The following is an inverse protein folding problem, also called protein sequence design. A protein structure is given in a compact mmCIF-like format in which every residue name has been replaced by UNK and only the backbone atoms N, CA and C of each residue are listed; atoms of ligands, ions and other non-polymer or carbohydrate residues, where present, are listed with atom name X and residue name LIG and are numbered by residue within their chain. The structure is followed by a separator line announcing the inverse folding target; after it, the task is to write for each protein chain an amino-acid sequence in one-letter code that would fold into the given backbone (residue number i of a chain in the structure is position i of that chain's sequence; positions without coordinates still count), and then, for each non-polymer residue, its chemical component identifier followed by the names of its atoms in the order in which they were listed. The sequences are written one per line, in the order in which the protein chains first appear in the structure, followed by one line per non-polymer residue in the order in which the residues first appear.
data_IF_170292303712
#
_entry.id   IF_170292303712
#
_cell.length_a   1.000
_cell.length_b   1.000
_cell.length_c   1.000
_cell.angle_alpha   90.00
_cell.angle_beta   90.00
_cell.angle_gamma   90.00
#
_symmetry.space_group_name_H-M   'P 1'
#
loop_
_entity.id
_entity.type
_entity.pdbx_description
1 polymer ?
#
# COMPACT_ATOMS: atom_id res chain seq x y z
N UNK A 1 64.16 10.94 9.91
CA UNK A 1 63.79 9.80 9.10
C UNK A 1 62.37 9.75 9.65
N UNK A 2 61.12 10.86 8.39
CA UNK A 2 59.70 10.81 9.37
C UNK A 2 59.36 9.36 8.55
N UNK A 3 58.64 8.86 9.66
CA UNK A 3 57.74 7.67 9.19
C UNK A 3 56.53 7.89 8.72
N UNK A 4 56.78 7.32 7.23
CA UNK A 4 55.60 7.10 6.21
C UNK A 4 53.98 6.53 7.06
N UNK A 5 53.15 7.16 7.17
CA UNK A 5 52.13 6.37 7.61
C UNK A 5 51.33 5.79 6.32
N UNK A 6 51.20 4.58 7.12
CA UNK A 6 50.60 3.25 5.66
C UNK A 6 49.33 3.32 4.91
N UNK A 7 48.90 3.73 4.02
CA UNK A 7 48.17 4.14 2.82
C UNK A 7 46.82 3.14 3.33
N UNK A 8 45.63 3.80 3.71
CA UNK A 8 44.46 3.17 4.25
C UNK A 8 44.97 1.85 3.01
N UNK A 9 44.12 0.67 3.56
CA UNK A 9 43.61 -0.60 2.81
C UNK A 9 42.33 -0.01 2.15
N UNK A 10 42.53 -0.72 0.59
CA UNK A 10 41.55 -0.65 0.33
C UNK A 10 40.95 -1.84 0.14
N UNK A 11 39.73 -1.81 0.58
CA UNK A 11 38.64 -2.81 1.11
C UNK A 11 38.23 -3.85 -0.42
N UNK A 12 38.48 -5.00 -0.93
CA UNK A 12 37.78 -5.49 -1.77
C UNK A 12 36.25 -5.47 -2.14
N UNK A 13 35.82 -5.27 -3.12
CA UNK A 13 35.31 -4.90 -3.96
C UNK A 13 34.01 -5.67 -4.05
N UNK A 14 33.15 -6.42 -3.02
CA UNK A 14 31.96 -7.23 -3.15
C UNK A 14 30.48 -7.42 -3.66
N UNK A 15 30.46 -5.91 -4.09
CA UNK A 15 29.25 -5.00 -4.67
C UNK A 15 29.56 -4.02 -5.64
N UNK A 16 29.63 -4.31 -6.63
CA UNK A 16 29.99 -3.23 -8.04
C UNK A 16 28.58 -2.09 -7.87
N UNK A 17 28.00 -2.28 -7.02
CA UNK A 17 27.16 -0.57 -6.71
C UNK A 17 27.91 0.09 -6.52
N UNK A 18 28.07 1.05 -7.37
CA UNK A 18 29.07 2.42 -6.50
C UNK A 18 27.54 3.12 -5.95
N UNK A 19 26.20 3.05 -6.33
CA UNK A 19 25.54 3.58 -5.71
C UNK A 19 25.05 3.22 -4.46
N UNK A 20 24.87 1.80 -3.79
CA UNK A 20 24.96 1.46 -2.59
C UNK A 20 26.07 2.00 -1.61
N UNK A 21 27.02 1.71 -2.12
CA UNK A 21 28.41 2.19 -1.47
C UNK A 21 28.04 3.56 -1.03
N UNK A 22 27.93 4.70 -2.18
CA UNK A 22 28.11 6.15 -2.01
C UNK A 22 27.14 6.39 -0.93
N UNK A 23 25.67 5.61 -0.52
CA UNK A 23 24.58 5.51 0.09
C UNK A 23 24.76 5.36 1.46
N UNK A 24 25.38 4.37 1.66
CA UNK A 24 25.62 4.09 2.92
C UNK A 24 27.18 4.30 3.56
N UNK A 25 27.81 5.16 2.82
CA UNK A 25 28.74 6.20 3.22
C UNK A 25 27.89 7.25 3.68
N UNK A 26 27.43 7.74 3.11
CA UNK A 26 27.00 9.06 3.16
C UNK A 26 25.60 9.15 4.45
N UNK A 27 24.60 8.29 4.39
CA UNK A 27 23.64 7.78 5.32
C UNK A 27 23.87 7.03 6.68
N UNK A 28 24.89 6.15 6.36
CA UNK A 28 24.60 5.22 7.51
C UNK A 28 26.09 5.43 8.18
N UNK A 29 27.51 5.70 7.73
CA UNK A 29 28.42 6.34 8.57
C UNK A 29 28.95 7.55 8.50
N UNK A 30 27.91 8.52 8.05
CA UNK A 30 27.24 10.14 8.17
C UNK A 30 29.14 10.92 7.27
N UNK A 31 29.49 10.47 6.22
CA UNK A 31 30.57 11.15 6.03
C UNK A 31 29.77 12.04 4.70
N UNK A 32 30.71 13.15 4.77
CA UNK A 32 30.17 14.78 4.05
C UNK A 32 30.89 14.11 2.15
N UNK A 33 29.93 14.38 1.84
CA UNK A 33 29.92 14.80 0.18
C UNK A 33 31.11 14.61 -0.43
N UNK A 34 31.98 15.42 0.24
CA UNK A 34 33.13 15.79 -0.39
C UNK A 34 34.60 14.48 0.17
N UNK A 35 34.47 13.49 1.39
CA UNK A 35 34.99 13.05 2.34
C UNK A 35 34.48 11.44 1.26
N UNK A 36 33.71 11.79 0.76
CA UNK A 36 33.11 10.49 0.04
C UNK A 36 33.61 10.63 -1.26
N UNK A 37 33.44 11.81 -2.04
CA UNK A 37 34.48 12.06 -3.45
C UNK A 37 36.01 11.46 -3.11
N UNK A 38 36.65 12.07 -2.05
CA UNK A 38 37.72 11.69 -1.62
C UNK A 38 38.04 9.96 -1.93
N UNK A 39 37.48 9.28 -0.72
CA UNK A 39 37.17 7.94 -0.50
C UNK A 39 37.27 6.95 -2.07
N UNK A 40 35.72 7.25 -2.42
CA UNK A 40 35.77 6.88 -3.70
C UNK A 40 36.53 6.92 -4.96
N UNK A 41 37.18 8.05 -4.85
CA UNK A 41 38.73 8.58 -5.98
C UNK A 41 36.97 9.03 -7.50
N UNK A 42 35.86 10.12 -6.80
CA UNK A 42 35.09 10.62 -8.20
C UNK A 42 34.99 12.09 -7.67
N UNK A 43 34.20 12.64 -8.38
CA UNK A 43 34.01 14.25 -8.05
C UNK A 43 32.77 13.85 -7.42
N UNK A 44 32.64 14.92 -6.44
CA UNK A 44 31.56 15.91 -5.49
C UNK A 44 30.20 15.78 -6.14
N UNK A 45 30.34 16.19 -7.64
CA UNK A 45 29.55 16.09 -8.53
C UNK A 45 29.01 15.08 -9.10
N UNK A 46 29.77 13.96 -9.25
CA UNK A 46 29.16 12.66 -8.88
C UNK A 46 28.44 11.72 -7.77
N UNK A 47 28.99 11.90 -6.90
CA UNK A 47 28.49 11.94 -5.43
C UNK A 47 27.24 12.23 -5.47
N UNK A 48 26.50 13.63 -5.77
CA UNK A 48 25.83 14.37 -5.29
C UNK A 48 24.41 13.44 -5.98
N UNK A 49 25.16 13.65 -7.96
CA UNK A 49 23.74 12.56 -8.88
C UNK A 49 24.09 11.35 -8.17
N UNK A 50 24.46 10.39 -7.64
CA UNK A 50 24.93 9.18 -7.49
C UNK A 50 23.61 9.19 -6.24
N UNK A 51 23.85 10.07 -4.89
CA UNK A 51 22.80 10.36 -3.74
C UNK A 51 20.78 10.79 -4.65
N UNK A 52 21.26 11.28 -5.44
CA UNK A 52 19.84 11.77 -5.89
C UNK A 52 19.51 10.67 -6.82
N UNK A 53 20.17 9.92 -7.36
CA UNK A 53 19.75 8.77 -7.66
C UNK A 53 19.62 7.17 -6.76
N UNK A 54 20.17 7.47 -6.08
CA UNK A 54 19.81 6.25 -4.96
C UNK A 54 18.21 6.37 -4.51
N UNK A 55 17.96 8.02 -3.86
CA UNK A 55 16.77 8.39 -3.66
C UNK A 55 15.61 8.28 -4.69
N UNK A 56 15.97 7.92 -5.76
CA UNK A 56 14.93 8.03 -7.18
C UNK A 56 14.52 6.55 -7.28
N UNK A 57 15.50 5.94 -7.23
CA UNK A 57 15.51 3.91 -7.32
C UNK A 57 14.98 3.74 -5.87
N UNK A 58 14.78 4.37 -5.07
CA UNK A 58 13.98 3.86 -4.06
C UNK A 58 15.36 2.49 -3.18
N UNK A 59 16.60 3.34 -3.89
CA UNK A 59 18.05 2.64 -2.86
C UNK A 59 17.91 3.18 -1.07
N UNK A 60 17.72 4.32 -1.09
CA UNK A 60 17.52 5.22 0.00
C UNK A 60 16.42 5.94 0.06
N UNK A 61 15.58 5.07 1.44
CA UNK A 61 14.30 6.09 1.55
C UNK A 61 14.94 6.90 3.04
N UNK A 62 14.17 8.26 2.89
CA UNK A 62 14.10 8.98 4.29
C UNK A 62 12.94 8.83 4.86
N UNK A 63 12.87 8.42 6.36
CA UNK A 63 11.51 8.29 7.17
C UNK A 63 12.20 9.92 7.80
N UNK A 64 11.26 10.39 8.41
CA UNK A 64 10.65 11.49 9.33
C UNK A 64 9.23 11.04 10.19
N UNK A 65 9.95 10.61 10.87
CA UNK A 65 9.40 9.43 12.91
C UNK A 65 8.77 10.47 13.35
N UNK A 66 8.36 11.69 13.35
CA UNK A 66 7.79 13.05 13.72
C UNK A 66 6.46 12.96 14.02
N UNK A 67 5.58 12.25 14.82
CA UNK A 67 4.38 13.63 14.29
C UNK A 67 4.08 14.88 15.01
N UNK A 68 3.52 15.92 14.42
CA UNK A 68 3.40 17.20 14.63
C UNK A 68 2.03 17.09 15.46
N UNK A 69 2.32 18.07 16.97
CA UNK A 69 0.86 18.22 17.51
C UNK A 69 -0.63 18.43 16.33
N UNK A 70 -0.02 18.75 15.50
CA UNK A 70 -1.61 19.47 14.45
C UNK A 70 -1.69 17.47 14.21
N UNK A 71 -0.92 16.83 13.61
CA UNK A 71 -1.36 15.70 12.95
C UNK A 71 -1.76 14.72 13.67
N UNK A 72 -1.29 14.88 15.27
CA UNK A 72 -1.93 13.93 16.30
C UNK A 72 -3.28 14.40 17.33
N UNK A 73 -3.84 16.31 16.54
CA UNK A 73 -4.85 16.57 16.77
C UNK A 73 -6.24 15.70 16.09
N UNK A 74 -5.35 15.53 14.47
CA UNK A 74 -6.36 15.29 13.56
C UNK A 74 -7.11 14.02 13.51
N UNK A 75 -5.39 12.68 14.17
CA UNK A 75 -5.90 11.37 14.28
C UNK A 75 -7.12 11.44 15.07
N UNK A 76 -7.21 12.12 16.84
CA UNK A 76 -8.18 12.15 17.75
C UNK A 76 -9.05 12.66 16.94
N UNK A 77 -9.45 13.57 16.26
CA UNK A 77 -11.13 13.78 15.72
C UNK A 77 -11.45 12.54 15.05
N UNK A 78 -10.87 12.79 14.19
CA UNK A 78 -10.96 10.86 12.98
C UNK A 78 -11.23 9.90 13.91
N UNK A 79 -10.56 9.56 14.99
CA UNK A 79 -10.86 8.23 15.64
C UNK A 79 -12.35 8.61 16.40
N UNK A 80 -12.93 9.72 16.80
CA UNK A 80 -13.44 9.92 18.04
C UNK A 80 -14.86 9.84 17.08
N UNK A 81 -14.76 10.65 15.52
CA UNK A 81 -15.90 10.79 14.73
C UNK A 81 -16.23 9.80 14.07
N UNK A 82 -15.25 9.16 13.71
CA UNK A 82 -15.62 7.15 13.24
C UNK A 82 -15.61 6.58 13.71
N UNK A 83 -15.38 6.27 15.23
CA UNK A 83 -15.18 5.21 15.89
C UNK A 83 -13.98 3.89 15.70
N UNK A 84 -13.22 4.71 15.59
CA UNK A 84 -12.00 3.83 14.77
C UNK A 84 -10.46 3.88 16.32
N UNK A 85 -10.04 2.87 16.40
CA UNK A 85 -9.48 2.33 16.98
C UNK A 85 -7.82 2.81 16.90
N UNK A 86 -7.58 3.71 15.64
CA UNK A 86 -6.51 4.65 15.48
C UNK A 86 -6.62 4.89 14.13
N UNK A 87 -6.51 6.16 13.76
CA UNK A 87 -5.76 6.70 12.66
C UNK A 87 -4.36 7.50 12.37
N UNK A 88 -3.87 7.08 11.52
CA UNK A 88 -2.55 7.68 10.88
C UNK A 88 -2.28 8.96 10.38
N UNK A 89 -2.25 10.00 10.87
CA UNK A 89 -2.00 11.35 9.68
C UNK A 89 -0.77 11.26 9.29
N UNK A 90 -0.22 11.45 8.28
CA UNK A 90 0.87 11.81 7.70
C UNK A 90 0.71 13.55 7.25
N UNK A 91 2.18 14.19 6.91
CA UNK A 91 2.18 15.56 6.32
C UNK A 91 1.45 15.39 4.69
N UNK A 92 1.03 15.73 4.43
CA UNK A 92 0.64 16.18 3.23
C UNK A 92 1.70 16.19 2.01
N UNK A 93 2.37 15.39 1.01
CA UNK A 93 3.31 16.20 0.26
C UNK A 93 2.94 17.10 -0.20
N UNK A 94 3.76 18.29 -0.77
CA UNK A 94 3.68 19.52 -2.15
C UNK A 94 3.31 18.92 -3.11
N UNK A 95 3.96 17.47 -3.67
CA UNK A 95 4.37 16.70 -4.65
C UNK A 95 3.02 16.15 -4.71
N UNK A 96 1.98 15.84 -5.88
CA UNK A 96 0.81 14.96 -5.33
C UNK A 96 1.18 13.24 -5.43
N UNK A 97 2.49 13.51 -7.03
CA UNK A 97 2.63 12.24 -7.03
C UNK A 97 3.27 11.27 -6.11
N UNK A 98 4.01 12.18 -4.82
CA UNK A 98 4.59 11.61 -3.78
C UNK A 98 3.71 10.88 -2.76
N UNK A 99 2.27 11.08 -2.81
CA UNK A 99 1.44 11.18 -1.89
C UNK A 99 0.94 9.49 -1.62
N UNK A 100 1.08 8.75 -2.74
CA UNK A 100 0.84 7.60 -2.79
C UNK A 100 2.32 6.46 -2.07
N UNK A 101 3.59 7.17 -1.99
CA UNK A 101 4.72 6.83 -1.43
C UNK A 101 4.69 7.17 -0.50
N UNK A 102 4.23 8.49 0.25
CA UNK A 102 4.09 8.39 1.78
C UNK A 102 3.02 7.93 2.34
N UNK A 103 2.19 7.36 1.68
CA UNK A 103 0.82 6.86 2.50
C UNK A 103 1.55 5.00 2.67
N UNK A 104 1.92 5.21 1.65
CA UNK A 104 2.85 3.39 1.60
C UNK A 104 3.83 3.10 2.90
N UNK A 105 4.55 4.09 2.64
CA UNK A 105 5.44 4.22 3.91
C UNK A 105 4.78 4.31 5.29
N UNK A 106 3.86 4.83 5.95
CA UNK A 106 3.24 4.35 6.73
C UNK A 106 2.34 3.63 7.38
N UNK A 107 1.93 2.77 5.76
CA UNK A 107 1.36 1.20 6.13
C UNK A 107 2.48 0.54 5.76
N UNK A 108 3.52 0.86 5.70
CA UNK A 108 4.81 -0.33 5.63
C UNK A 108 5.13 -0.36 7.04
N UNK A 109 5.21 0.98 7.85
CA UNK A 109 5.79 1.21 9.47
C UNK A 109 4.29 0.51 10.23
N UNK A 110 3.13 0.42 9.98
CA UNK A 110 1.84 0.27 10.69
C UNK A 110 2.17 -1.14 10.65
N UNK A 111 2.14 -2.04 9.38
CA UNK A 111 2.52 -3.71 8.91
C UNK A 111 3.78 -4.13 10.11
N UNK A 112 5.02 -3.30 10.41
CA UNK A 112 6.26 -3.61 10.78
C UNK A 112 5.64 -3.65 12.47
N UNK A 113 4.68 -3.01 12.88
CA UNK A 113 4.31 -3.26 14.45
C UNK A 113 3.32 -3.93 14.39
N UNK A 114 2.39 -4.11 13.94
CA UNK A 114 1.72 -4.73 14.05
C UNK A 114 1.32 -6.48 13.46
N UNK A 115 2.02 -6.84 12.54
CA UNK A 115 2.14 -7.96 12.23
C UNK A 115 3.19 -9.11 13.60
N UNK A 116 2.64 -9.96 13.54
CA UNK A 116 3.01 -10.85 14.79
C UNK A 116 3.47 -12.86 14.55
N UNK A 117 4.02 -13.34 14.94
CA UNK A 117 4.04 -14.66 14.79
C UNK A 117 2.60 -14.92 14.88
N UNK A 118 2.30 -16.57 13.88
CA UNK A 118 0.85 -16.95 13.79
C UNK A 118 -0.03 -15.92 13.26
N UNK A 119 0.15 -14.60 12.81
CA UNK A 119 -0.94 -13.49 12.12
C UNK A 119 -1.34 -13.98 10.72
N UNK A 120 -2.57 -13.87 10.55
CA UNK A 120 -2.61 -14.04 8.69
C UNK A 120 -2.69 -12.60 8.26
N UNK A 121 -2.54 -12.11 7.50
CA UNK A 121 -2.70 -10.71 7.00
C UNK A 121 -3.59 -10.79 5.29
N UNK A 122 -4.81 -10.49 5.62
CA UNK A 122 -5.39 -10.28 4.26
C UNK A 122 -5.20 -9.00 3.66
N UNK A 123 -5.16 -9.00 2.41
CA UNK A 123 -4.26 -7.57 1.57
C UNK A 123 -5.03 -7.42 0.23
N UNK A 124 -5.41 -6.35 -0.23
CA UNK A 124 -6.35 -6.19 -1.35
C UNK A 124 -4.71 -5.78 -2.43
N UNK A 125 -4.99 -4.79 -3.29
CA UNK A 125 -4.41 -4.19 -4.35
C UNK A 125 -4.06 -2.89 -4.44
N UNK A 126 -3.26 -1.85 -5.49
CA UNK A 126 -3.58 -0.98 -5.82
C UNK A 126 -2.21 -0.60 -5.36
N UNK A 127 -2.00 1.11 -5.77
CA UNK A 127 -0.59 1.77 -6.23
C UNK A 127 0.45 1.53 -4.81
N UNK A 128 -0.82 2.74 -3.19
CA UNK A 128 -0.37 2.43 -2.14
C UNK A 128 -0.30 1.43 -1.91
N UNK A 129 -0.50 0.40 -1.84
CA UNK A 129 -0.37 -0.89 -0.49
C UNK A 129 1.37 -1.28 -1.99
N UNK A 130 1.01 -1.36 -3.15
CA UNK A 130 2.03 -0.84 -3.84
C UNK A 130 3.76 -0.78 -3.33
N UNK A 131 2.64 0.74 -3.49
CA UNK A 131 4.38 1.59 -2.49
C UNK A 131 4.96 0.88 -1.38
N UNK A 132 4.02 0.63 -0.72
CA UNK A 132 4.85 0.14 0.80
C UNK A 132 5.32 -0.85 1.10
N UNK A 133 5.70 -1.59 -0.43
CA UNK A 133 6.66 -2.70 -0.42
C UNK A 133 7.86 -2.31 -0.37
N UNK A 134 8.50 -1.08 -1.04
CA UNK A 134 10.01 -0.26 -0.60
C UNK A 134 10.08 -0.14 0.69
N UNK A 135 9.13 -0.05 1.48
CA UNK A 135 9.06 0.61 3.04
C UNK A 135 9.12 -0.71 4.08
N UNK A 136 9.22 -1.90 3.53
CA UNK A 136 8.74 -3.00 4.57
C UNK A 136 10.21 -3.78 4.65
N UNK A 137 10.28 -3.92 6.17
CA UNK A 137 11.81 -4.10 6.47
C UNK A 137 11.67 -6.21 6.64
N UNK A 138 12.65 -6.65 5.94
CA UNK A 138 12.06 -7.87 6.04
C UNK A 138 12.62 -8.74 7.79
N UNK A 139 11.61 -9.19 7.63
CA UNK A 139 11.55 -10.44 9.30
C UNK A 139 11.29 -11.36 8.89
N UNK A 140 11.49 -12.44 9.66
CA UNK A 140 10.97 -13.86 9.31
C UNK A 140 9.77 -13.64 10.86
N UNK A 141 8.56 -14.20 10.21
CA UNK A 141 7.68 -14.18 11.13
C UNK A 141 7.05 -15.93 11.33
N UNK A 142 6.74 -16.44 12.10
CA UNK A 142 6.95 -18.11 12.74
C UNK A 142 5.43 -17.83 12.54
N UNK A 143 5.05 -18.87 11.17
CA UNK A 143 3.32 -19.34 11.50
C UNK A 143 2.39 -18.17 11.07
N UNK A 144 2.42 -17.34 10.15
CA UNK A 144 2.02 -16.03 9.90
C UNK A 144 1.79 -16.51 8.67
N UNK A 145 0.89 -16.03 7.84
CA UNK A 145 0.55 -16.49 6.53
C UNK A 145 0.35 -14.42 5.57
N UNK A 146 -0.45 -14.87 4.47
CA UNK A 146 -0.36 -13.48 3.94
C UNK A 146 -1.72 -14.14 2.80
N UNK A 147 -2.65 -13.69 2.75
CA UNK A 147 -3.81 -13.82 1.57
C UNK A 147 -4.58 -12.79 0.71
N UNK A 148 -4.32 -12.99 -0.37
CA UNK A 148 -4.73 -12.11 -1.21
C UNK A 148 -6.13 -12.40 -1.70
N UNK A 149 -6.69 -10.81 -0.92
CA UNK A 149 -8.27 -10.54 -1.52
C UNK A 149 -8.77 -10.40 -2.61
N UNK A 150 -7.81 -10.10 -3.70
CA UNK A 150 -8.58 -10.49 -5.38
C UNK A 150 -7.81 -11.08 -5.89
N UNK A 151 -8.81 -11.42 -7.10
CA UNK A 151 -7.93 -12.27 -8.31
C UNK A 151 -6.68 -11.46 -8.66
N UNK A 152 -6.82 -11.99 -9.87
CA UNK A 152 -5.16 -11.62 -10.80
C UNK A 152 -5.12 -11.12 -12.08
N UNK A 153 -4.43 -9.95 -12.20
CA UNK A 153 -4.37 -9.15 -13.69
C UNK A 153 -2.87 -10.06 -14.60
N UNK A 154 -3.91 -10.19 -15.47
CA UNK A 154 -2.65 -10.96 -17.11
C UNK A 154 -1.69 -9.45 -17.16
N UNK A 155 -1.86 -8.65 -17.08
CA UNK A 155 -0.98 -7.41 -17.57
C UNK A 155 -0.37 -6.60 -16.64
N UNK A 156 -0.75 -6.62 -15.28
CA UNK A 156 -0.62 -5.38 -14.86
C UNK A 156 0.84 -5.76 -13.86
N UNK A 157 2.37 -5.80 -13.99
CA UNK A 157 3.21 -5.66 -13.37
C UNK A 157 3.56 -5.39 -11.95
N UNK A 158 3.28 -4.26 -11.39
CA UNK A 158 3.11 -3.60 -10.32
C UNK A 158 1.76 -3.31 -9.46
N UNK A 159 0.71 -3.05 -10.14
CA UNK A 159 -0.39 -3.17 -9.49
C UNK A 159 -1.69 -4.13 -8.60
N UNK A 160 -1.07 -5.62 -9.63
CA UNK A 160 -1.38 -6.97 -9.38
C UNK A 160 -1.38 -7.07 -7.96
N UNK A 161 -2.73 -7.27 -7.24
CA UNK A 161 -2.98 -7.87 -6.09
C UNK A 161 -1.99 -9.13 -5.62
N UNK A 162 -2.27 -10.16 -6.50
CA UNK A 162 -1.41 -11.27 -6.50
C UNK A 162 -0.23 -11.22 -6.30
N UNK A 163 0.56 -9.82 -7.12
CA UNK A 163 1.96 -10.02 -6.48
C UNK A 163 2.52 -8.67 -5.54
N UNK A 164 1.48 -7.84 -5.33
CA UNK A 164 1.48 -7.20 -4.08
C UNK A 164 1.50 -8.52 -2.76
N UNK A 165 1.10 -9.43 -2.58
CA UNK A 165 0.37 -10.19 -1.38
C UNK A 165 1.89 -11.51 -1.23
N UNK A 166 2.25 -11.55 -3.12
CA UNK A 166 3.37 -12.26 -2.37
C UNK A 166 4.68 -11.98 -2.16
N UNK A 167 4.80 -10.57 -2.80
CA UNK A 167 5.70 -9.48 -2.23
C UNK A 167 5.86 -9.34 -0.58
N UNK A 168 4.48 -9.29 0.15
CA UNK A 168 4.88 -9.38 1.16
C UNK A 168 5.04 -10.33 2.16
N UNK A 169 4.83 -11.55 1.62
CA UNK A 169 5.31 -12.65 2.35
C UNK A 169 6.47 -13.18 2.03
N UNK A 170 6.97 -12.47 0.87
CA UNK A 170 8.51 -12.41 0.69
C UNK A 170 9.45 -11.65 1.84
N UNK A 171 8.82 -10.85 1.96
CA UNK A 171 9.51 -9.72 3.16
C UNK A 171 9.55 -10.40 4.90
N UNK A 172 8.18 -10.88 4.64
CA UNK A 172 7.88 -11.40 5.88
C UNK A 172 8.70 -12.98 6.21
N UNK A 173 9.09 -13.53 5.37
CA UNK A 173 9.23 -15.17 5.25
C UNK A 173 8.01 -15.98 5.10
N UNK A 174 7.02 -15.29 4.59
CA UNK A 174 5.61 -16.63 5.12
C UNK A 174 4.99 -17.42 3.83
N UNK A 175 4.07 -18.14 4.35
CA UNK A 175 3.13 -18.63 3.31
C UNK A 175 1.95 -17.18 2.64
N UNK A 176 2.08 -17.33 0.66
CA UNK A 176 0.85 -16.84 0.38
C UNK A 176 -0.15 -17.17 -0.60
N UNK A 177 -1.38 -16.87 0.26
CA UNK A 177 -2.37 -17.78 -0.34
C UNK A 177 -3.03 -16.62 -1.17
N UNK A 178 -3.30 -17.03 -2.44
CA UNK A 178 -3.86 -16.41 -4.02
C UNK A 178 -5.23 -16.71 -4.75
N UNK A 179 -5.93 -15.77 -4.78
CA UNK A 179 -7.35 -16.23 -5.79
C UNK A 179 -6.72 -16.57 -6.95
N UNK A 180 -6.57 -17.58 -7.57
CA UNK A 180 -5.79 -18.19 -8.69
C UNK A 180 -7.15 -18.30 -10.02
N UNK A 181 -7.76 -17.14 -9.72
CA UNK A 181 -8.60 -16.81 -11.20
C UNK A 181 -8.55 -15.28 -11.38
N UNK A 182 -8.72 -15.10 -12.91
CA UNK A 182 -9.06 -13.25 -13.61
C UNK A 182 -9.54 -12.46 -12.12
N UNK A 183 -9.43 -11.64 -11.71
CA UNK A 183 -9.52 -10.24 -10.87
C UNK A 183 -11.26 -10.49 -11.16
N UNK A 184 -11.55 -10.46 -12.84
CA UNK A 184 -13.14 -10.15 -13.63
C UNK A 184 -13.71 -11.69 -14.01
N UNK A 185 -14.71 -11.75 -13.88
CA UNK A 185 -15.23 -12.85 -15.30
C UNK A 185 -15.50 -12.44 -16.14
N UNK A 186 -16.17 -12.89 -17.56
CA UNK A 186 -16.91 -12.26 -17.95
C UNK A 186 -18.70 -12.83 -17.68
N UNK A 187 -18.86 -13.56 -16.83
CA UNK A 187 -20.17 -14.32 -16.96
C UNK A 187 -20.52 -14.74 -15.14
N UNK A 188 -21.33 -13.82 -14.64
CA UNK A 188 -21.27 -14.12 -12.91
C UNK A 188 -21.88 -16.01 -13.14
N UNK A 189 -21.97 -16.44 -13.63
CA UNK A 189 -22.34 -18.05 -13.39
C UNK A 189 -20.77 -18.78 -13.03
N UNK A 190 -19.97 -18.11 -13.62
CA UNK A 190 -18.18 -18.48 -14.32
C UNK A 190 -17.63 -18.38 -12.61
N UNK A 191 -18.18 -16.88 -12.24
CA UNK A 191 -17.50 -16.33 -10.58
C UNK A 191 -18.04 -17.47 -9.77
N UNK A 192 -19.71 -18.13 -9.75
CA UNK A 192 -19.90 -18.72 -8.87
C UNK A 192 -19.32 -20.49 -9.22
N UNK A 193 -19.10 -20.95 -9.92
CA UNK A 193 -18.41 -21.91 -10.43
C UNK A 193 -16.78 -22.00 -9.92
N UNK A 194 -16.18 -20.52 -10.44
CA UNK A 194 -14.93 -20.76 -10.04
C UNK A 194 -14.55 -20.97 -8.14
N UNK A 195 -16.13 -20.29 -7.40
CA UNK A 195 -15.89 -19.77 -5.98
C UNK A 195 -16.46 -21.42 -5.19
N UNK A 196 -16.90 -21.96 -5.92
CA UNK A 196 -17.21 -23.01 -5.64
C UNK A 196 -15.92 -24.47 -5.26
N UNK A 197 -15.10 -24.00 -6.41
CA UNK A 197 -13.71 -24.84 -6.14
C UNK A 197 -13.57 -24.60 -4.81
N UNK A 198 -12.81 -26.43 -3.72
CA UNK A 198 -12.52 -26.31 -2.98
C UNK A 198 -11.52 -25.58 -2.62
N UNK A 199 -10.38 -25.48 -3.19
CA UNK A 199 -9.18 -24.60 -3.23
C UNK A 199 -9.52 -22.46 -3.05
N UNK A 200 -10.17 -22.48 -3.53
CA UNK A 200 -10.79 -20.92 -3.29
C UNK A 200 -11.22 -20.94 -2.31
N UNK A 201 -12.27 -21.75 -1.91
CA UNK A 201 -13.47 -21.68 -0.74
C UNK A 201 -12.59 -21.90 0.89
N UNK A 202 -11.10 -22.72 0.62
CA UNK A 202 -9.95 -22.57 1.71
C UNK A 202 -9.14 -21.11 1.43
N UNK A 203 -9.05 -20.99 0.35
CA UNK A 203 -8.39 -19.14 0.44
C UNK A 203 -9.80 -18.05 1.30
N UNK A 204 -10.83 -18.22 0.69
CA UNK A 204 -11.89 -17.92 1.34
C UNK A 204 -12.35 -17.67 2.82
N UNK A 205 -11.79 -18.89 3.38
CA UNK A 205 -11.44 -19.50 4.76
C UNK A 205 -10.35 -18.59 4.94
N UNK A 206 -9.77 -19.05 4.99
CA UNK A 206 -8.19 -17.92 5.33
C UNK A 206 -8.13 -16.27 5.64
N UNK A 207 -9.50 -16.02 4.37
CA UNK A 207 -9.40 -14.72 4.36
C UNK A 207 -10.66 -13.98 5.61
N UNK A 208 -11.43 -14.70 5.66
CA UNK A 208 -12.01 -14.72 6.91
C UNK A 208 -11.45 -14.89 8.18
N UNK A 209 -10.49 -15.58 8.26
CA UNK A 209 -10.06 -15.62 9.93
C UNK A 209 -8.70 -14.75 9.93
N UNK A 210 -8.98 -13.81 9.17
CA UNK A 210 -7.58 -13.06 8.88
C UNK A 210 -7.60 -11.87 10.37
N UNK A 211 -6.48 -11.52 10.60
CA UNK A 211 -6.20 -10.66 11.89
C UNK A 211 -6.37 -9.81 11.73
N UNK A 212 -5.94 -9.02 10.25
CA UNK A 212 -5.67 -7.76 9.77
C UNK A 212 -6.24 -7.87 8.19
N UNK A 213 -7.06 -7.00 8.23
CA UNK A 213 -7.74 -6.95 6.34
C UNK A 213 -6.50 -5.23 6.11
N UNK A 214 -5.86 -5.68 5.09
CA UNK A 214 -5.07 -4.14 4.43
C UNK A 214 -6.00 -4.05 3.34
N UNK A 215 -6.24 -2.57 3.12
CA UNK A 215 -7.52 -2.24 1.81
C UNK A 215 -7.06 -0.47 1.44
N UNK A 216 -6.43 -0.64 0.07
CA UNK A 216 -7.35 0.66 -0.21
C UNK A 216 -8.40 0.78 -1.29
N UNK A 217 -8.66 2.39 -1.39
CA UNK A 217 -10.09 2.84 -2.22
C UNK A 217 -9.70 3.68 -3.28
N UNK A 218 -10.72 3.52 -4.07
CA UNK A 218 -10.34 4.48 -5.43
C UNK A 218 -11.49 5.37 -5.60
N UNK A 219 -11.30 6.17 -6.12
CA UNK A 219 -12.45 6.71 -7.27
C UNK A 219 -13.09 6.80 -8.30
N UNK A 220 -14.58 7.08 -8.67
CA UNK A 220 -14.76 6.93 -9.96
C UNK A 220 -14.56 7.66 -11.20
N UNK A 221 -13.26 8.18 -11.23
CA UNK A 221 -12.67 8.94 -12.09
C UNK A 221 -11.81 8.14 -13.41
N UNK A 222 -11.48 8.64 -14.91
CA UNK A 222 -11.23 8.14 -15.31
C UNK A 222 -9.25 8.11 -14.98
N UNK A 223 -8.86 8.68 -14.00
CA UNK A 223 -7.63 8.65 -13.32
C UNK A 223 -7.82 7.30 -12.70
N UNK A 224 -8.49 6.97 -12.29
CA UNK A 224 -8.45 6.26 -11.02
C UNK A 224 -7.96 4.38 -11.49
N UNK A 225 -7.14 3.89 -10.92
CA UNK A 225 -5.99 2.84 -11.02
C UNK A 225 -7.56 1.94 -11.71
N UNK A 226 -8.19 1.60 -11.39
CA UNK A 226 -9.32 0.36 -11.94
C UNK A 226 -9.83 1.03 -13.75
N UNK A 227 -9.86 1.94 -13.88
CA UNK A 227 -10.24 2.45 -15.30
C UNK A 227 -9.06 3.15 -16.02
N UNK A 228 -7.47 3.60 -15.22
CA UNK A 228 -6.86 3.83 -15.73
C UNK A 228 -5.95 2.71 -17.13
N UNK A 229 -5.62 1.50 -15.78
CA UNK A 229 -5.19 0.01 -16.32
C UNK A 229 -6.53 -0.95 -17.15
N UNK A 230 -7.32 -0.58 -17.40
CA UNK A 230 -8.19 -1.23 -18.40
C UNK A 230 -8.96 -2.49 -17.45
N UNK A 231 -8.52 -2.60 -15.84
CA UNK A 231 -9.40 -3.23 -15.32
C UNK A 231 -11.19 -3.71 -15.54
N UNK A 232 -11.40 -2.40 -15.60
CA UNK A 232 -12.71 -2.33 -15.72
C UNK A 232 -12.63 -1.08 -16.84
N UNK A 233 -13.58 -1.43 -18.20
CA UNK A 233 -13.65 -0.33 -19.28
C UNK A 233 -14.19 0.89 -18.56
N UNK A 234 -13.39 2.52 -19.10
CA UNK A 234 -13.75 3.60 -18.65
C UNK A 234 -15.17 4.00 -19.14
N UNK A 235 -15.64 3.22 -19.92
CA UNK A 235 -17.35 3.42 -21.00
C UNK A 235 -18.24 3.29 -19.65
N UNK A 236 -17.68 2.40 -18.28
CA UNK A 236 -18.45 1.88 -17.46
C UNK A 236 -18.88 3.03 -16.34
N UNK A 237 -17.89 4.40 -16.64
CA UNK A 237 -17.42 5.58 -15.19
C UNK A 237 -19.28 6.47 -15.35
N UNK A 238 -19.71 6.72 -16.14
CA UNK A 238 -21.24 7.60 -16.56
C UNK A 238 -22.29 6.09 -15.88
N UNK A 239 -22.28 4.91 -16.49
CA UNK A 239 -23.10 3.93 -15.56
C UNK A 239 -23.02 3.73 -14.64
N UNK A 240 -21.99 3.38 -14.23
CA UNK A 240 -21.55 3.31 -12.52
C UNK A 240 -22.22 4.60 -12.00
N UNK A 241 -21.87 5.76 -11.95
CA UNK A 241 -22.27 6.61 -11.22
C UNK A 241 -23.77 7.34 -11.27
N UNK A 242 -24.41 6.87 -12.54
CA UNK A 242 -25.91 7.01 -12.78
C UNK A 242 -26.38 5.81 -11.61
N UNK A 243 -25.51 5.13 -11.28
CA UNK A 243 -26.73 3.99 -10.25
C UNK A 243 -25.81 4.09 -8.95
N UNK A 244 -25.49 5.51 -8.89
CA UNK A 244 -24.54 6.00 -7.37
C UNK A 244 -23.61 5.57 -6.67
N UNK A 245 -22.90 4.68 -7.84
CA UNK A 245 -21.28 4.38 -7.23
C UNK A 245 -20.30 5.53 -7.00
N UNK A 246 -19.57 5.94 -5.75
CA UNK A 246 -18.47 7.07 -5.38
C UNK A 246 -17.11 6.26 -5.18
N UNK A 247 -16.91 5.33 -4.78
CA UNK A 247 -16.20 4.29 -4.67
C UNK A 247 -15.92 2.99 -4.96
N UNK A 248 -14.49 2.87 -5.60
CA UNK A 248 -14.42 1.15 -5.59
C UNK A 248 -13.43 0.21 -4.93
N UNK A 249 -13.69 -0.49 -4.40
CA UNK A 249 -12.88 -1.42 -3.26
C UNK A 249 -12.98 -2.68 -3.80
N UNK A 250 -11.81 -3.58 -3.58
CA UNK A 250 -11.49 -4.84 -4.29
C UNK A 250 -12.30 -4.92 -5.16
N UNK A 251 -12.00 -3.88 -6.38
CA UNK A 251 -12.81 -3.96 -7.46
C UNK A 251 -14.44 -3.96 -7.62
N UNK A 252 -14.74 -3.74 -6.58
CA UNK A 252 -16.56 -3.96 -6.04
C UNK A 252 -16.69 -2.08 -5.99
N UNK A 253 -17.69 -1.83 -6.46
CA UNK A 253 -18.27 -0.70 -6.77
C UNK A 253 -19.69 -0.25 -5.53
N UNK A 254 -19.22 1.27 -4.88
CA UNK A 254 -20.35 1.31 -3.89
C UNK A 254 -20.42 2.48 -3.64
N UNK A 255 -21.84 2.46 -3.13
CA UNK A 255 -22.35 3.74 -3.04
C UNK A 255 -21.89 4.62 -1.70
N UNK A 256 -22.45 5.80 -1.82
CA UNK A 256 -22.06 6.85 -0.45
C UNK A 256 -22.22 6.22 1.04
N UNK A 257 -23.44 5.38 1.09
CA UNK A 257 -23.96 4.36 2.08
C UNK A 257 -22.99 3.32 2.47
N UNK A 258 -21.47 3.18 1.15
CA UNK A 258 -21.21 1.46 1.58
C UNK A 258 -21.67 0.52 0.97
N UNK A 259 -22.77 0.84 0.42
CA UNK A 259 -23.27 -0.54 -0.48
C UNK A 259 -22.84 -1.24 -1.88
N UNK A 260 -23.25 -1.78 -2.09
CA UNK A 260 -22.99 -2.62 -3.66
C UNK A 260 -24.05 -1.96 -4.35
N UNK A 261 -23.56 -1.04 -5.55
CA UNK A 261 -24.33 -0.40 -6.45
C UNK A 261 -25.06 -1.96 -7.52
N UNK A 262 -25.73 -1.94 -7.55
CA UNK A 262 -27.00 -2.56 -8.60
C UNK A 262 -26.29 -2.62 -9.79
N UNK A 263 -25.00 -3.12 -10.39
CA UNK A 263 -24.77 -3.18 -11.54
C UNK A 263 -24.25 -4.60 -11.56
N UNK A 264 -24.01 -5.10 -13.35
CA UNK A 264 -23.14 -5.93 -13.27
C UNK A 264 -21.94 -6.49 -13.02
N UNK A 265 -21.34 -5.42 -13.06
CA UNK A 265 -19.88 -5.24 -12.71
C UNK A 265 -19.37 -5.97 -11.25
N UNK A 266 -20.15 -5.67 -10.36
CA UNK A 266 -20.04 -6.29 -9.25
C UNK A 266 -20.78 -7.68 -8.88
N UNK A 267 -21.48 -7.94 -9.69
CA UNK A 267 -21.52 -9.65 -10.31
C UNK A 267 -20.41 -10.77 -10.81
N UNK A 268 -19.72 -9.78 -11.36
CA UNK A 268 -18.34 -10.27 -11.69
C UNK A 268 -16.91 -10.32 -11.47
N UNK A 269 -16.97 -9.65 -10.17
CA UNK A 269 -15.44 -9.69 -9.59
C UNK A 269 -15.17 -11.04 -8.77
N UNK A 270 -14.24 -11.13 -9.28
CA UNK A 270 -13.41 -12.58 -8.25
C UNK A 270 -12.40 -12.01 -7.50
N UNK A 271 -12.93 -11.05 -5.99
CA UNK A 271 -12.75 -11.05 -4.88
C UNK A 271 -13.34 -11.43 -3.79
N UNK A 272 -12.60 -11.42 -2.38
CA UNK A 272 -13.52 -11.53 -1.27
C UNK A 272 -14.16 -10.40 -1.16
N UNK A 273 -15.51 -11.24 -0.93
CA UNK A 273 -16.92 -10.26 -0.35
C UNK A 273 -17.08 -9.51 0.57
N UNK A 274 -17.17 -7.92 0.59
CA UNK A 274 -17.07 -6.66 1.49
C UNK A 274 -17.51 -6.98 2.71
N UNK A 275 -18.31 -7.56 3.04
CA UNK A 275 -19.24 -8.25 4.55
C UNK A 275 -18.26 -9.62 4.56
N UNK A 276 -17.56 -9.88 4.06
CA UNK A 276 -16.60 -11.25 4.91
C UNK A 276 -15.56 -10.33 5.52
N UNK A 277 -14.73 -9.09 4.72
CA UNK A 277 -13.96 -8.46 5.19
C UNK A 277 -14.48 -7.67 6.29
N UNK A 278 -15.20 -6.88 6.44
CA UNK A 278 -16.15 -6.10 7.58
C UNK A 278 -16.05 -6.96 8.45
N UNK A 279 -16.07 -8.26 9.00
CA UNK A 279 -15.87 -9.31 10.11
C UNK A 279 -14.31 -8.98 10.78
N UNK A 280 -13.32 -9.21 9.71
CA UNK A 280 -12.08 -9.00 9.92
C UNK A 280 -12.08 -8.20 11.35
N UNK A 281 -10.93 -8.93 12.49
CA UNK A 281 -10.99 -7.75 13.74
C UNK A 281 -9.90 -6.10 13.57
N UNK A 282 -9.28 -6.41 12.61
CA UNK A 282 -8.44 -5.22 12.02
C UNK A 282 -8.49 -5.18 11.15
N UNK A 283 -9.53 -4.31 10.33
CA UNK A 283 -9.85 -3.36 9.04
C UNK A 283 -9.23 -2.22 9.00
N UNK A 284 -8.26 -2.16 8.13
CA UNK A 284 -7.05 -1.52 8.03
C UNK A 284 -7.06 0.04 6.25
N UNK A 285 -7.74 1.20 6.36
CA UNK A 285 -8.53 1.62 4.85
C UNK A 285 -6.85 2.57 4.81
N UNK A 286 -6.18 2.74 3.88
CA UNK A 286 -4.86 3.43 3.61
C UNK A 286 -5.34 3.36 2.17
N UNK A 287 -5.99 5.26 2.10
CA UNK A 287 -5.89 6.45 1.23
C UNK A 287 -5.54 7.71 1.66
N UNK A 288 -5.49 8.55 0.94
CA UNK A 288 -5.38 9.95 0.89
C UNK A 288 -5.40 10.67 -0.98
N UNK A 289 -5.78 12.17 -0.31
CA UNK A 289 -6.05 12.58 -1.60
C UNK A 289 -7.59 13.37 -1.15
N UNK A 290 -7.43 14.89 -1.57
CA UNK A 290 -9.16 15.58 -1.64
C UNK A 290 -10.09 14.99 -3.03
N UNK A 291 -9.64 14.11 -3.87
CA UNK A 291 -10.34 13.59 -4.61
C UNK A 291 -11.15 12.45 -4.26
N UNK A 292 -10.42 11.47 -3.01
CA UNK A 292 -10.68 10.38 -2.49
C UNK A 292 -12.00 10.41 -1.61
N UNK A 293 -12.00 12.02 -1.12
CA UNK A 293 -13.23 11.79 0.30
C UNK A 293 -14.23 11.25 0.38
N UNK A 294 -14.85 11.41 -0.62
CA UNK A 294 -16.40 11.39 -0.77
C UNK A 294 -15.87 9.34 -1.50
N UNK A 295 -15.26 8.70 -1.66
CA UNK A 295 -14.50 7.17 -1.80
C UNK A 295 -14.41 6.87 -0.37
N UNK A 296 -13.38 7.61 0.60
CA UNK A 296 -12.96 7.43 1.61
C UNK A 296 -14.09 7.30 3.10
N UNK A 297 -15.25 8.24 2.70
CA UNK A 297 -16.35 7.54 3.34
C UNK A 297 -17.48 7.06 3.18
N UNK A 298 -17.03 6.80 2.23
CA UNK A 298 -18.38 4.99 1.66
C UNK A 298 -17.73 4.03 2.03
N UNK A 299 -15.80 3.86 1.97
CA UNK A 299 -14.97 2.85 2.20
C UNK A 299 -15.47 2.57 3.69
N UNK A 300 -15.14 3.67 4.27
CA UNK A 300 -15.46 3.75 6.26
C UNK A 300 -16.95 2.69 6.35
N UNK A 301 -17.72 2.78 5.99
CA UNK A 301 -19.01 2.38 6.26
C UNK A 301 -19.26 1.43 5.64
N UNK A 302 -18.40 1.00 4.40
CA UNK A 302 -18.37 -0.83 3.70
C UNK A 302 -18.29 -1.83 4.15
N UNK A 303 -16.76 -1.70 5.00
CA UNK A 303 -16.17 -2.69 5.42
C UNK A 303 -15.86 -2.38 7.16
N UNK A 304 -16.30 -1.95 7.93
CA UNK A 304 -15.94 -1.71 9.34
C UNK A 304 -14.83 -1.25 9.71
N UNK A 305 -14.38 0.07 9.02
CA UNK A 305 -12.60 0.37 9.65
C UNK A 305 -12.85 0.58 10.52
N UNK A 306 -11.20 0.20 10.55
CA UNK A 306 -10.82 0.23 12.41
C UNK A 306 -9.43 1.13 12.67
N UNK A 307 -8.85 1.24 11.58
CA UNK A 307 -8.02 2.16 11.31
C UNK A 307 -7.73 2.89 9.79
N UNK A 308 -7.54 3.91 9.99
CA UNK A 308 -7.45 5.00 8.27
C UNK A 308 -6.47 5.39 8.68
N UNK A 309 -5.34 5.24 7.68
CA UNK A 309 -4.04 5.42 7.57
C UNK A 309 -4.57 7.01 6.07
N UNK A 310 -4.13 8.52 6.29
CA UNK A 310 -4.23 9.31 5.63
C UNK A 310 -3.38 10.31 5.76
N UNK A 311 -3.40 11.44 4.79
CA UNK A 311 -2.55 12.39 4.85
C UNK A 311 -3.35 13.53 5.53
N UNK A 312 -2.90 14.89 6.07
CA UNK A 312 -3.19 15.79 6.93
C UNK A 312 -4.10 16.38 6.23
N UNK A 313 -4.64 16.85 4.85
CA UNK A 313 -4.90 17.75 3.69
C UNK A 313 -6.54 16.92 3.33
N UNK A 314 -6.51 15.05 3.63
CA UNK A 314 -7.56 14.17 3.46
C UNK A 314 -8.18 14.33 4.98
N UNK A 315 -7.48 14.37 5.57
CA UNK A 315 -7.76 14.29 7.29
C UNK A 315 -8.99 15.60 7.08
N UNK A 316 -8.40 16.67 7.16
CA UNK A 316 -9.11 18.15 7.39
C UNK A 316 -10.58 18.35 6.40
N UNK A 317 -10.13 17.43 4.97
CA UNK A 317 -11.46 17.42 4.11
C UNK A 317 -12.42 16.58 4.62
N UNK A 318 -12.01 15.22 5.67
CA UNK A 318 -12.79 14.64 5.87
C UNK A 318 -13.80 14.87 6.63
N UNK A 319 -12.86 15.29 8.53
CA UNK A 319 -13.89 15.88 9.00
C UNK A 319 -15.02 17.06 8.91
N UNK A 320 -14.59 18.25 7.58
CA UNK A 320 -15.20 19.15 7.19
C UNK A 320 -16.37 18.63 6.81
N UNK A 321 -16.58 17.11 6.11
CA UNK A 321 -17.53 16.69 5.64
C UNK A 321 -18.55 15.70 6.65
N UNK A 322 -18.17 15.57 7.45
CA UNK A 322 -19.26 14.71 8.27
C UNK A 322 -20.00 15.92 9.60
N UNK A 323 -19.97 17.10 9.00
CA UNK A 323 -21.28 18.17 9.46
C UNK A 323 -23.05 17.49 9.03
#
# INVERSE_FOLDING_TARGET
MPTQKPAPARLPMVSSDLSVKTAWLYYVEGFTQEQIAEKLDVSRMKVMRTLAACTAEGIVVTMINAPTAEQVALERELEIRWGLNAAVVIPTPSVHDHLEKAIGHAVAAYLGEQMQDGMTLAIGGGATLHASLGFLARRHLKRASVVALVGSLPHSQWINPSIVAAKVADVFEVDSYQITAPVMVDDPSLRDLLWAQPTLQDVRRRAAAADIALLTVGDISPDATIFRHDIVPSSLITPLKAKGAVANMLCYFVDAAGRLVDHEVNRRVMAIDLDVVAHVPNVVLAAGGKRKVAAILAALKAVNTNVLITDSDTAIALLAKAG
#
